data_IF_439126843697
#
_entry.id   IF_439126843697
#
_cell.length_a   1.000
_cell.length_b   1.000
_cell.length_c   1.000
_cell.angle_alpha   90.00
_cell.angle_beta   90.00
_cell.angle_gamma   90.00
#
_symmetry.space_group_name_H-M   'P 1'
#
loop_
_entity.id
_entity.type
_entity.pdbx_description
1 polymer ?
#
# COMPACT_ATOMS: atom_id res chain seq x y z
N UNK A 1 -33.28 -25.95 44.26
CA UNK A 1 -32.27 -24.67 43.61
C UNK A 1 -31.64 -24.59 42.50
N UNK A 2 -32.49 -24.75 40.91
CA UNK A 2 -32.45 -24.09 39.71
C UNK A 2 -32.92 -22.38 39.27
N UNK A 3 -34.02 -22.20 40.29
CA UNK A 3 -34.72 -20.84 39.67
C UNK A 3 -33.78 -19.84 39.49
N UNK A 4 -33.04 -19.80 40.81
CA UNK A 4 -32.58 -18.08 40.91
C UNK A 4 -31.56 -18.06 40.07
N UNK A 5 -30.87 -18.91 39.08
CA UNK A 5 -30.44 -18.78 38.13
C UNK A 5 -30.90 -17.89 36.95
N UNK A 6 -32.19 -18.67 36.51
CA UNK A 6 -32.90 -17.98 35.54
C UNK A 6 -33.19 -17.02 35.73
N UNK A 7 -33.81 -16.14 37.06
CA UNK A 7 -33.90 -14.99 37.47
C UNK A 7 -33.39 -13.99 37.19
N UNK A 8 -31.99 -14.30 37.39
CA UNK A 8 -30.70 -13.22 37.29
C UNK A 8 -30.46 -12.74 35.54
N UNK A 9 -30.68 -13.90 35.30
CA UNK A 9 -30.40 -14.15 33.48
C UNK A 9 -31.50 -13.10 32.80
N UNK A 10 -32.91 -13.46 33.33
CA UNK A 10 -34.13 -12.82 32.55
C UNK A 10 -34.40 -11.30 32.85
N UNK A 11 -33.31 -10.96 34.38
CA UNK A 11 -33.32 -9.63 34.71
C UNK A 11 -32.80 -8.75 33.91
N UNK A 12 -31.51 -9.53 34.03
CA UNK A 12 -30.38 -8.78 32.88
C UNK A 12 -30.98 -8.38 31.57
N UNK A 13 -31.54 -9.66 30.80
CA UNK A 13 -32.01 -9.77 29.15
C UNK A 13 -33.22 -8.35 29.18
N UNK A 14 -33.90 -8.32 30.06
CA UNK A 14 -35.10 -7.14 30.17
C UNK A 14 -34.10 -5.91 30.81
N UNK A 15 -32.91 -5.69 31.08
CA UNK A 15 -32.56 -4.30 31.36
C UNK A 15 -31.98 -3.95 29.84
N UNK A 16 -31.48 -5.18 29.70
CA UNK A 16 -30.84 -4.75 27.99
C UNK A 16 -31.49 -4.58 27.21
N UNK A 17 -32.58 -5.18 26.89
CA UNK A 17 -33.22 -4.29 25.60
C UNK A 17 -34.36 -3.31 26.19
N UNK A 18 -35.04 -3.08 27.29
CA UNK A 18 -35.34 -1.79 28.04
C UNK A 18 -33.88 -0.93 27.39
N UNK A 19 -32.84 -0.93 28.06
CA UNK A 19 -31.78 0.08 27.59
C UNK A 19 -31.68 0.30 26.48
N UNK A 20 -31.44 -0.55 25.51
CA UNK A 20 -31.54 -0.28 24.39
C UNK A 20 -32.47 0.00 23.63
N UNK A 21 -33.60 -0.14 23.91
CA UNK A 21 -34.91 0.58 23.29
C UNK A 21 -34.55 1.90 23.74
N UNK A 22 -34.50 1.90 25.00
CA UNK A 22 -34.99 3.97 25.29
C UNK A 22 -33.38 5.03 24.92
N UNK A 23 -32.03 4.19 24.63
CA UNK A 23 -31.27 4.80 24.00
C UNK A 23 -31.38 4.94 22.71
N UNK A 24 -31.64 3.83 21.83
CA UNK A 24 -31.78 3.52 20.48
C UNK A 24 -33.39 4.01 19.92
N UNK A 25 -34.02 4.24 20.71
CA UNK A 25 -35.54 4.61 20.14
C UNK A 25 -36.31 5.43 20.17
N UNK A 26 -35.77 6.14 19.04
CA UNK A 26 -35.84 7.77 18.73
C UNK A 26 -35.32 8.25 17.37
N UNK A 27 -35.19 8.38 15.94
CA UNK A 27 -37.23 9.00 15.43
C UNK A 27 -37.45 8.15 14.40
N UNK A 28 -38.64 8.11 13.99
CA UNK A 28 -39.11 7.74 13.06
C UNK A 28 -39.38 9.02 11.78
N UNK A 29 -38.33 9.26 11.45
CA UNK A 29 -38.08 10.30 10.43
C UNK A 29 -39.22 10.28 9.72
N UNK A 30 -40.45 11.37 9.79
CA UNK A 30 -41.53 11.50 8.25
C UNK A 30 -40.53 12.25 7.34
N UNK A 31 -40.28 10.84 6.20
CA UNK A 31 -40.40 11.24 4.89
C UNK A 31 -41.10 12.34 4.40
N UNK A 32 -40.19 13.75 4.41
CA UNK A 32 -41.25 14.79 3.25
C UNK A 32 -40.73 14.32 2.16
N UNK A 33 -41.56 14.03 1.36
CA UNK A 33 -41.31 14.00 -0.17
C UNK A 33 -40.84 15.21 -0.98
N UNK A 34 -39.69 15.17 -0.97
CA UNK A 34 -38.95 16.73 -1.76
C UNK A 34 -39.28 16.03 -2.59
N UNK A 35 -40.02 17.11 -3.86
CA UNK A 35 -40.43 17.10 -4.82
C UNK A 35 -38.90 17.32 -5.52
N UNK A 36 -38.47 16.09 -6.35
CA UNK A 36 -37.31 16.09 -6.98
C UNK A 36 -37.50 17.50 -8.39
N UNK A 37 -37.49 18.83 -8.36
CA UNK A 37 -37.05 19.23 -9.70
C UNK A 37 -36.17 18.85 -10.04
N UNK A 38 -36.47 17.90 -10.95
CA UNK A 38 -35.15 17.28 -11.72
C UNK A 38 -34.51 18.56 -13.10
N UNK A 39 -34.00 19.90 -12.16
CA UNK A 39 -32.93 19.87 -12.90
C UNK A 39 -32.48 19.73 -13.73
N UNK A 40 -32.74 18.99 -15.08
CA UNK A 40 -31.84 18.49 -16.43
C UNK A 40 -30.00 18.34 -16.71
N UNK A 41 -29.49 17.68 -15.45
CA UNK A 41 -28.10 18.29 -15.14
C UNK A 41 -27.73 16.70 -16.18
N UNK A 42 -27.46 17.14 -17.61
CA UNK A 42 -26.93 16.66 -18.79
C UNK A 42 -25.37 15.92 -18.22
N UNK A 43 -25.43 14.52 -17.60
CA UNK A 43 -24.21 14.11 -17.18
C UNK A 43 -23.13 14.44 -18.66
N UNK A 44 -22.65 15.36 -18.72
CA UNK A 44 -21.64 15.77 -19.55
C UNK A 44 -20.64 14.47 -19.47
N UNK A 45 -20.37 13.46 -20.81
CA UNK A 45 -19.60 12.22 -20.48
C UNK A 45 -18.48 12.49 -21.13
N UNK A 46 -17.47 12.54 -20.03
CA UNK A 46 -16.21 12.72 -20.75
C UNK A 46 -15.51 11.56 -21.15
N UNK A 47 -14.87 11.28 -22.25
CA UNK A 47 -14.44 9.87 -22.72
C UNK A 47 -13.05 9.59 -21.58
N UNK A 48 -13.24 8.23 -21.18
CA UNK A 48 -12.02 7.69 -20.42
C UNK A 48 -10.95 7.48 -21.33
N UNK A 49 -10.02 8.74 -20.82
CA UNK A 49 -8.81 8.26 -21.88
C UNK A 49 -7.73 8.08 -20.97
N UNK A 50 -7.54 6.51 -21.13
CA UNK A 50 -6.51 5.54 -20.81
C UNK A 50 -4.47 6.39 -21.53
N UNK A 51 -4.55 6.90 -20.77
CA UNK A 51 -3.09 7.51 -20.99
C UNK A 51 -2.06 6.66 -20.44
N UNK A 52 -1.16 5.90 -21.67
CA UNK A 52 -0.79 4.77 -21.23
C UNK A 52 0.64 5.51 -20.31
N UNK A 53 1.22 5.46 -19.32
CA UNK A 53 1.93 5.35 -18.63
C UNK A 53 3.62 6.08 -19.43
N UNK A 54 4.32 7.10 -19.34
CA UNK A 54 5.38 7.36 -20.19
C UNK A 54 6.65 6.28 -19.70
N UNK A 55 6.85 5.85 -20.30
CA UNK A 55 8.72 4.96 -20.30
C UNK A 55 9.10 6.25 -18.97
N UNK A 56 9.89 5.25 -18.01
CA UNK A 56 10.92 6.46 -16.93
C UNK A 56 11.83 6.61 -17.63
N UNK A 57 12.26 7.47 -17.80
CA UNK A 57 13.97 8.21 -18.49
C UNK A 57 14.95 7.81 -17.10
N UNK A 58 16.10 7.02 -17.48
CA UNK A 58 17.07 6.41 -16.95
C UNK A 58 18.13 7.34 -17.29
N UNK A 59 18.79 7.75 -16.64
CA UNK A 59 19.72 8.62 -16.69
C UNK A 59 21.29 7.55 -16.03
N UNK A 60 22.46 7.01 -17.21
CA UNK A 60 23.21 6.39 -16.56
C UNK A 60 24.70 6.70 -16.58
N UNK A 61 25.27 6.85 -15.90
CA UNK A 61 26.64 7.75 -15.69
C UNK A 61 27.42 6.48 -15.24
N UNK A 62 28.77 7.11 -15.79
CA UNK A 62 30.42 6.45 -15.53
C UNK A 62 30.42 5.80 -14.46
N UNK A 63 30.55 5.03 -13.58
CA UNK A 63 30.91 5.01 -12.07
C UNK A 63 32.06 4.48 -12.03
N UNK A 64 32.77 3.39 -12.59
CA UNK A 64 34.60 3.08 -12.82
C UNK A 64 34.47 2.80 -14.10
N UNK A 65 36.13 2.65 -14.78
CA UNK A 65 36.46 1.86 -15.88
C UNK A 65 37.94 1.29 -15.46
N UNK A 66 37.95 0.52 -16.64
CA UNK A 66 39.37 -0.59 -16.52
C UNK A 66 38.77 -2.40 -16.16
N UNK A 67 37.60 -2.47 -16.50
CA UNK A 67 37.51 -3.81 -16.67
C UNK A 67 37.25 -4.30 -18.35
N UNK A 68 37.38 -5.78 -18.63
CA UNK A 68 37.49 -6.00 -19.76
C UNK A 68 35.68 -6.49 -19.94
N UNK A 69 35.13 -5.60 -20.66
CA UNK A 69 33.63 -5.75 -20.98
C UNK A 69 32.84 -7.23 -20.86
N UNK A 70 34.20 -8.03 -21.06
CA UNK A 70 33.40 -9.12 -21.87
C UNK A 70 33.55 -10.36 -20.55
N UNK A 71 34.51 -9.57 -19.66
CA UNK A 71 34.60 -10.67 -18.55
C UNK A 71 34.17 -10.76 -17.21
N UNK A 72 33.01 -9.52 -16.90
CA UNK A 72 32.56 -9.59 -15.91
C UNK A 72 31.13 -10.09 -16.09
N UNK A 73 31.40 -11.29 -14.54
CA UNK A 73 30.31 -12.17 -14.68
C UNK A 73 28.84 -11.91 -13.88
N UNK A 74 29.26 -10.99 -12.52
CA UNK A 74 28.32 -10.42 -11.58
C UNK A 74 29.28 -9.30 -10.56
N UNK A 75 28.18 -8.82 -9.72
CA UNK A 75 28.58 -7.28 -9.20
C UNK A 75 27.67 -7.85 -7.80
N UNK A 76 28.23 -7.67 -6.94
CA UNK A 76 27.77 -7.47 -5.19
C UNK A 76 28.39 -6.51 -4.31
N UNK A 77 27.77 -6.27 -3.25
CA UNK A 77 28.06 -5.25 -2.21
C UNK A 77 27.89 -5.87 -1.17
N UNK A 78 28.94 -5.37 -0.03
CA UNK A 78 28.82 -6.28 1.42
C UNK A 78 28.13 -5.01 2.50
N UNK A 79 27.35 -4.14 2.15
CA UNK A 79 26.68 -3.05 2.92
C UNK A 79 27.71 -2.42 3.68
N UNK A 80 29.00 -2.02 2.64
CA UNK A 80 30.00 -0.86 3.49
C UNK A 80 30.36 -0.48 2.25
N UNK A 81 29.52 0.51 1.59
CA UNK A 81 29.74 0.64 0.33
C UNK A 81 31.03 0.77 -0.87
N UNK A 82 31.35 -0.74 -0.50
CA UNK A 82 32.18 -1.41 -1.53
C UNK A 82 31.08 -2.43 -2.81
N UNK A 83 32.06 -2.12 -4.20
CA UNK A 83 31.17 -3.31 -4.94
C UNK A 83 32.79 -4.29 -5.16
N UNK A 84 31.93 -5.09 -5.12
CA UNK A 84 32.64 -6.68 -5.59
C UNK A 84 32.37 -7.15 -7.27
N UNK A 85 33.16 -6.62 -7.70
CA UNK A 85 33.39 -6.93 -9.57
C UNK A 85 33.78 -8.48 -9.91
N UNK A 86 33.26 -9.48 -10.30
CA UNK A 86 33.44 -10.71 -10.18
C UNK A 86 34.03 -10.69 -11.90
N UNK A 87 35.14 -11.23 -12.29
CA UNK A 87 35.50 -11.12 -13.43
C UNK A 87 35.37 -13.43 -13.78
N UNK A 88 35.32 -13.33 -15.27
CA UNK A 88 35.01 -14.81 -15.53
C UNK A 88 36.10 -15.66 -15.54
N UNK A 89 37.91 -15.12 -15.34
CA UNK A 89 38.73 -15.85 -14.79
C UNK A 89 39.27 -16.12 -13.39
N UNK A 90 38.15 -16.02 -12.75
CA UNK A 90 38.26 -16.01 -11.27
C UNK A 90 38.90 -14.81 -10.51
N UNK A 91 38.92 -13.59 -10.99
CA UNK A 91 39.52 -12.70 -10.56
C UNK A 91 37.91 -11.70 -9.78
N UNK A 92 38.22 -11.19 -8.74
CA UNK A 92 37.30 -10.26 -7.73
C UNK A 92 38.08 -9.17 -7.53
N UNK A 93 37.41 -7.74 -8.20
CA UNK A 93 38.19 -6.94 -8.04
C UNK A 93 37.45 -5.80 -7.17
N UNK A 94 37.72 -4.85 -6.29
CA UNK A 94 37.04 -4.03 -5.04
C UNK A 94 36.87 -2.80 -5.65
N UNK A 95 35.90 -2.34 -6.42
CA UNK A 95 35.40 -0.37 -6.71
C UNK A 95 35.15 0.12 -5.14
N UNK A 96 35.71 1.09 -5.02
CA UNK A 96 35.43 1.54 -3.67
C UNK A 96 34.71 3.07 -3.88
N UNK A 97 34.11 3.47 -2.70
CA UNK A 97 33.30 4.78 -3.34
C UNK A 97 33.43 5.73 -4.13
N UNK A 98 34.73 6.11 -4.30
CA UNK A 98 35.41 7.11 -5.06
C UNK A 98 35.78 6.53 -6.90
N UNK A 99 35.49 5.61 -7.23
CA UNK A 99 35.72 4.48 -8.16
C UNK A 99 37.07 4.04 -8.34
N UNK A 100 37.96 4.01 -6.88
CA UNK A 100 39.18 3.56 -7.24
C UNK A 100 39.03 2.28 -7.69
N UNK A 101 39.78 1.36 -8.26
CA UNK A 101 39.67 -0.40 -8.81
C UNK A 101 40.92 -0.96 -7.68
N UNK A 102 40.40 -1.79 -6.90
CA UNK A 102 41.75 -2.52 -5.70
C UNK A 102 41.68 -4.00 -6.62
N UNK A 103 42.58 -4.62 -7.16
CA UNK A 103 42.75 -5.90 -7.64
C UNK A 103 42.66 -7.12 -6.30
#
# INVERSE_FOLDING_TARGET
MRTIKYLGLFVCLVVVTGFIGVWFGGDVAAETAVSADIADTSMVYLPAIMVPPAPPIVQVELFAAGFDTDTITDIAHANDNRLFVVEREGRIRIVNQDGTILP
#
